data_IF_319834571687
#
_entry.id   IF_319834571687
#
_cell.length_a   1.000
_cell.length_b   1.000
_cell.length_c   1.000
_cell.angle_alpha   90.00
_cell.angle_beta   90.00
_cell.angle_gamma   90.00
#
_symmetry.space_group_name_H-M   'P 1'
#
loop_
_entity.id
_entity.type
_entity.pdbx_description
1 polymer ?
#
# COMPACT_ATOMS: atom_id res chain seq x y z
N UNK A 1 10.82 -19.70 9.34
CA UNK A 1 10.24 -18.98 10.05
C UNK A 1 8.79 -19.13 10.04
N UNK A 2 8.30 -19.53 11.13
CA UNK A 2 6.72 -19.68 11.55
C UNK A 2 5.78 -18.67 10.82
N UNK A 3 4.63 -18.96 10.99
CA UNK A 3 3.92 -17.32 10.34
C UNK A 3 3.46 -16.56 11.09
N UNK A 4 3.61 -16.70 12.14
CA UNK A 4 3.70 -15.38 13.35
C UNK A 4 4.35 -14.69 13.04
N UNK A 5 5.72 -15.19 13.23
CA UNK A 5 6.92 -14.33 13.19
C UNK A 5 6.73 -13.47 11.64
N UNK A 6 6.53 -14.62 10.49
CA UNK A 6 6.58 -14.17 8.88
C UNK A 6 5.45 -12.32 9.35
N UNK A 7 4.45 -12.65 9.99
CA UNK A 7 2.89 -11.18 10.02
C UNK A 7 3.98 -10.32 10.45
N UNK A 8 4.09 -10.57 12.05
CA UNK A 8 4.83 -9.70 12.67
C UNK A 8 6.26 -8.96 12.12
N UNK A 9 7.08 -9.43 11.27
CA UNK A 9 8.11 -8.60 10.87
C UNK A 9 8.19 -8.21 9.40
N UNK A 10 7.08 -8.41 8.77
CA UNK A 10 6.70 -8.55 7.56
C UNK A 10 6.89 -6.76 7.27
N UNK A 11 6.28 -6.01 7.80
CA UNK A 11 6.26 -4.47 7.84
C UNK A 11 7.14 -3.51 7.89
N UNK A 12 8.64 -4.54 8.84
CA UNK A 12 9.54 -3.58 8.79
C UNK A 12 10.66 -4.55 7.58
N UNK A 13 10.73 -5.48 7.07
CA UNK A 13 11.13 -5.85 5.74
C UNK A 13 11.44 -4.63 4.68
N UNK A 14 12.55 -4.54 4.35
CA UNK A 14 13.22 -3.61 2.85
C UNK A 14 11.74 -4.39 1.32
N UNK A 15 11.57 -4.99 1.48
CA UNK A 15 10.72 -5.61 0.38
C UNK A 15 9.18 -5.27 0.28
N UNK A 16 8.70 -4.87 1.76
CA UNK A 16 7.62 -4.10 2.05
C UNK A 16 7.42 -2.75 1.52
N UNK A 17 8.46 -2.08 1.56
CA UNK A 17 9.01 -0.67 1.52
C UNK A 17 9.00 -0.05 -0.17
N UNK A 18 9.47 -1.11 -0.54
CA UNK A 18 9.79 -0.82 -1.98
C UNK A 18 8.68 -1.40 -2.73
N UNK A 19 7.67 -1.77 -2.35
CA UNK A 19 6.15 -2.32 -2.63
C UNK A 19 5.27 -1.08 -2.48
N UNK A 20 5.67 0.01 -1.42
CA UNK A 20 4.75 0.90 -0.89
C UNK A 20 5.24 1.74 -1.73
N UNK A 21 6.84 2.05 -2.04
CA UNK A 21 7.79 2.77 -3.24
C UNK A 21 7.11 2.68 -4.73
N UNK A 22 7.00 1.49 -5.16
CA UNK A 22 6.06 1.77 -6.28
C UNK A 22 4.46 1.74 -6.58
N UNK A 23 3.42 1.40 -5.70
CA UNK A 23 2.11 2.01 -5.03
C UNK A 23 2.20 3.34 -5.41
N UNK A 24 2.79 4.05 -4.89
CA UNK A 24 3.01 5.55 -4.92
C UNK A 24 3.30 6.07 -6.10
N UNK A 25 4.42 5.53 -6.69
CA UNK A 25 4.91 6.52 -7.95
C UNK A 25 3.90 5.15 -9.11
N UNK A 26 3.62 4.48 -9.55
CA UNK A 26 2.64 3.42 -10.37
C UNK A 26 2.20 4.52 -10.99
N UNK A 27 1.22 4.78 -10.74
CA UNK A 27 0.63 6.41 -11.25
C UNK A 27 1.24 7.13 -12.32
N UNK A 28 1.81 7.62 -11.67
CA UNK A 28 2.46 8.67 -12.73
C UNK A 28 3.63 8.44 -13.86
N UNK A 29 4.47 6.92 -12.97
CA UNK A 29 5.12 6.13 -14.04
C UNK A 29 4.55 5.80 -15.55
N UNK A 30 2.73 5.09 -14.83
CA UNK A 30 2.33 4.71 -16.12
C UNK A 30 2.11 5.66 -17.38
N UNK A 31 1.47 6.94 -16.47
CA UNK A 31 1.53 8.17 -17.76
C UNK A 31 2.74 8.74 -18.36
N UNK A 32 3.64 8.86 -17.85
CA UNK A 32 5.05 8.76 -18.31
C UNK A 32 5.68 7.80 -18.62
N UNK A 33 5.12 6.54 -19.44
CA UNK A 33 5.85 5.96 -20.33
C UNK A 33 6.65 4.97 -19.86
N UNK A 34 7.28 4.95 -17.89
CA UNK A 34 8.25 4.46 -17.59
C UNK A 34 7.94 3.57 -16.69
N UNK A 35 6.82 3.12 -16.62
CA UNK A 35 6.44 1.52 -16.20
C UNK A 35 7.30 0.45 -15.62
N UNK A 36 8.15 -0.08 -16.64
CA UNK A 36 9.03 -0.83 -16.72
C UNK A 36 10.29 -0.61 -16.00
N UNK A 37 10.72 0.59 -16.33
CA UNK A 37 11.71 0.82 -15.34
C UNK A 37 11.50 1.01 -13.72
N UNK A 38 10.39 1.30 -13.41
CA UNK A 38 10.14 1.50 -11.92
C UNK A 38 9.79 0.01 -12.09
N UNK A 39 9.17 -1.15 -12.39
CA UNK A 39 9.04 -2.04 -11.64
C UNK A 39 10.68 -3.16 -11.62
N UNK A 40 11.63 -2.65 -12.52
CA UNK A 40 12.35 -3.21 -12.52
C UNK A 40 13.31 -2.86 -11.50
N UNK A 41 13.73 -1.70 -11.05
CA UNK A 41 14.00 -0.97 -10.11
C UNK A 41 13.86 -1.39 -8.80
N UNK A 42 12.28 -1.36 -8.22
CA UNK A 42 11.57 -1.71 -7.00
C UNK A 42 10.68 -3.03 -6.68
N UNK A 43 10.89 -3.73 -7.85
CA UNK A 43 10.31 -5.08 -7.54
C UNK A 43 10.96 -6.54 -8.28
N UNK A 44 12.08 -5.59 -8.92
CA UNK A 44 13.16 -6.84 -9.62
C UNK A 44 12.45 -7.34 -10.67
N UNK A 45 11.74 -7.31 -11.07
CA UNK A 45 10.78 -7.72 -12.35
C UNK A 45 10.98 -7.34 -13.86
N UNK A 46 11.57 -7.63 -14.51
CA UNK A 46 12.43 -7.14 -16.03
C UNK A 46 11.15 -7.31 -17.31
N UNK A 47 10.77 -6.93 -17.95
CA UNK A 47 9.79 -6.76 -18.55
C UNK A 47 10.19 -6.08 -20.21
N UNK A 48 11.88 -6.01 -20.14
CA UNK A 48 11.89 -5.39 -21.48
C UNK A 48 11.85 -4.42 -21.98
N UNK A 49 12.31 -3.75 -23.06
CA UNK A 49 12.21 -2.31 -23.54
C UNK A 49 10.41 -2.45 -24.28
N UNK A 50 9.37 -1.98 -23.83
CA UNK A 50 7.83 -1.95 -24.17
C UNK A 50 7.79 -1.06 -25.86
N UNK A 51 7.32 -1.63 -26.78
CA UNK A 51 6.42 -0.78 -27.35
C UNK A 51 6.19 0.09 -27.73
N UNK A 52 6.31 1.72 -28.15
CA UNK A 52 5.49 2.87 -27.93
C UNK A 52 3.71 2.54 -27.19
N UNK A 53 3.11 1.78 -28.67
CA UNK A 53 1.76 1.30 -28.60
C UNK A 53 1.39 0.57 -27.07
N UNK A 54 2.48 -0.31 -26.49
CA UNK A 54 2.14 -0.97 -25.41
C UNK A 54 1.87 0.04 -24.40
N UNK A 55 3.03 1.17 -24.43
CA UNK A 55 2.84 1.42 -22.89
C UNK A 55 1.36 2.44 -23.32
N UNK A 56 1.14 3.11 -24.56
CA UNK A 56 -0.29 4.08 -24.35
C UNK A 56 -1.20 2.78 -24.06
N UNK A 57 -1.60 1.45 -24.29
CA UNK A 57 -2.15 0.78 -24.29
C UNK A 57 -2.60 0.35 -22.32
N UNK A 58 -1.19 0.25 -21.95
CA UNK A 58 -0.86 -0.36 -20.84
C UNK A 58 -1.40 1.24 -19.94
N UNK A 59 -0.87 2.65 -20.08
CA UNK A 59 -1.22 4.03 -19.43
C UNK A 59 -3.17 3.61 -19.67
N UNK A 60 -3.85 3.73 -20.44
CA UNK A 60 -5.20 3.29 -20.77
C UNK A 60 -5.77 2.54 -19.81
N UNK A 61 -5.41 1.07 -19.76
CA UNK A 61 -6.02 0.25 -18.95
C UNK A 61 -5.50 0.02 -17.65
N UNK A 62 -4.45 0.92 -17.36
CA UNK A 62 -3.53 0.23 -15.69
C UNK A 62 -4.19 1.53 -14.88
N UNK A 63 -4.26 2.87 -15.33
CA UNK A 63 -4.95 4.04 -15.01
C UNK A 63 -5.65 4.19 -14.16
N UNK A 64 -6.61 3.24 -13.84
CA UNK A 64 -7.82 3.11 -13.00
C UNK A 64 -7.27 2.15 -11.94
N UNK A 65 -6.51 1.00 -12.52
CA UNK A 65 -5.94 -0.18 -11.51
C UNK A 65 -4.51 0.83 -10.41
N UNK A 66 -3.92 1.83 -11.15
CA UNK A 66 -2.80 2.70 -10.39
C UNK A 66 -3.80 3.96 -9.15
N UNK A 67 -4.69 4.15 -9.86
CA UNK A 67 -5.23 5.03 -9.53
C UNK A 67 -5.76 4.97 -7.22
N UNK A 68 -6.34 3.45 -7.71
CA UNK A 68 -6.92 2.60 -6.54
C UNK A 68 -6.02 2.02 -6.18
N UNK A 69 -4.82 1.47 -6.33
CA UNK A 69 -3.55 1.74 -5.92
C UNK A 69 -3.05 2.92 -4.59
N UNK A 70 -2.43 3.85 -5.35
CA UNK A 70 -2.06 5.18 -5.18
C UNK A 70 -3.13 5.55 -3.90
N UNK A 71 -4.69 5.30 -3.72
CA UNK A 71 -5.76 5.79 -2.74
C UNK A 71 -5.59 4.73 -1.88
N UNK A 72 -5.47 3.36 -2.02
CA UNK A 72 -5.51 2.52 -0.98
C UNK A 72 -4.11 2.30 -0.49
N UNK A 73 -3.13 2.33 -1.10
CA UNK A 73 -1.39 2.74 -0.15
C UNK A 73 -2.01 4.00 0.83
N UNK A 74 -1.77 5.11 0.33
CA UNK A 74 -2.10 6.32 0.87
C UNK A 74 -2.86 6.29 2.60
N UNK A 75 -4.19 5.94 2.05
CA UNK A 75 -5.16 6.20 3.22
C UNK A 75 -4.34 4.78 4.40
N UNK A 76 -4.53 3.50 3.68
CA UNK A 76 -4.37 2.13 4.47
C UNK A 76 -2.74 2.55 5.09
N UNK A 77 -2.03 3.33 4.91
CA UNK A 77 -0.83 3.54 5.66
C UNK A 77 -0.70 4.80 6.57
N UNK A 78 -2.15 5.42 6.13
CA UNK A 78 -2.04 6.79 7.19
C UNK A 78 -3.15 6.33 8.21
N UNK A 79 -3.65 5.29 8.52
CA UNK A 79 -4.61 4.94 9.19
C UNK A 79 -3.28 4.87 10.28
N UNK A 80 -2.41 4.16 9.73
CA UNK A 80 -1.05 3.95 10.80
C UNK A 80 -0.87 4.76 12.09
N UNK A 81 -0.39 5.60 12.07
CA UNK A 81 0.05 7.18 12.70
C UNK A 81 -1.39 7.75 13.02
N UNK A 82 -2.13 7.98 12.51
CA UNK A 82 -3.82 8.39 12.53
C UNK A 82 -4.15 7.69 14.03
N UNK A 83 -4.20 6.78 14.09
CA UNK A 83 -4.64 5.62 15.28
C UNK A 83 -3.85 5.35 16.34
N UNK A 84 -2.60 5.03 16.35
CA UNK A 84 -1.34 5.16 17.05
C UNK A 84 -0.77 6.86 17.89
N UNK A 85 -1.41 7.63 16.76
CA UNK A 85 -1.09 8.63 17.26
C UNK A 85 -3.24 9.36 17.91
N UNK A 86 -3.96 8.68 17.37
CA UNK A 86 -5.49 9.00 17.80
C UNK A 86 -5.77 10.27 19.08
N UNK A 87 -5.03 10.14 20.28
CA UNK A 87 -4.83 11.12 21.30
C UNK A 87 -5.10 12.67 21.09
N UNK A 88 -3.89 12.75 19.54
CA UNK A 88 -3.82 14.38 19.25
C UNK A 88 -4.92 14.29 18.13
N UNK A 89 -5.79 14.20 18.10
CA UNK A 89 -6.82 13.99 17.11
C UNK A 89 -8.07 13.53 17.47
N UNK A 90 -8.32 13.38 19.12
CA UNK A 90 -9.17 13.22 19.67
C UNK A 90 -9.78 14.19 20.45
N UNK A 91 -11.67 14.29 20.25
CA UNK A 91 -12.60 15.03 20.93
C UNK A 91 -13.19 14.03 21.84
N UNK A 92 -14.03 14.51 22.63
CA UNK A 92 -14.65 13.16 23.76
C UNK A 92 -14.50 12.30 23.47
N UNK A 93 -13.93 11.60 24.68
CA UNK A 93 -13.56 10.01 24.12
C UNK A 93 -15.47 9.08 24.87
N UNK A 94 -16.46 9.83 25.23
CA UNK A 94 -17.57 9.02 25.34
C UNK A 94 -18.00 9.12 23.91
N UNK A 95 -17.81 9.61 23.00
CA UNK A 95 -18.56 9.55 21.57
C UNK A 95 -17.15 8.59 20.22
N UNK A 96 -16.22 7.76 21.32
CA UNK A 96 -15.45 7.46 20.55
C UNK A 96 -15.66 5.72 20.40
N UNK A 97 -15.34 5.39 19.53
CA UNK A 97 -15.29 3.84 19.65
C UNK A 97 -14.32 3.24 20.32
N UNK A 98 -14.25 2.18 20.96
CA UNK A 98 -13.57 1.87 22.22
C UNK A 98 -14.49 1.90 23.33
N UNK A 99 -15.56 2.54 23.72
CA UNK A 99 -15.81 2.85 25.10
C UNK A 99 -15.78 4.32 26.04
N UNK A 100 -16.61 4.04 26.48
CA UNK A 100 -16.55 5.25 27.15
C UNK A 100 -15.02 6.43 27.68
N UNK A 101 -14.19 5.34 27.97
CA UNK A 101 -12.93 5.87 29.13
C UNK A 101 -11.95 6.38 27.58
N UNK A 102 -11.47 7.32 28.16
CA UNK A 102 -9.96 8.09 27.26
C UNK A 102 -9.12 6.39 26.97
N UNK A 103 -8.93 5.64 28.13
CA UNK A 103 -7.69 4.91 27.91
C UNK A 103 -8.46 3.25 27.08
N UNK A 104 -9.80 2.85 26.82
CA UNK A 104 -10.32 2.21 26.06
C UNK A 104 -10.40 2.25 24.84
N UNK A 105 -10.79 3.65 24.41
CA UNK A 105 -10.83 4.23 23.45
C UNK A 105 -9.57 4.48 22.18
N UNK A 106 -8.28 5.11 23.21
CA UNK A 106 -6.93 4.97 22.71
C UNK A 106 -6.70 3.28 22.48
N UNK A 107 -7.15 2.27 23.21
CA UNK A 107 -6.44 0.91 23.10
C UNK A 107 -7.46 0.44 21.85
N UNK A 108 -8.24 0.79 21.82
CA UNK A 108 -9.75 0.50 20.21
C UNK A 108 -8.75 0.98 19.20
N UNK A 109 -8.22 2.04 18.92
CA UNK A 109 -7.74 2.66 17.90
C UNK A 109 -6.24 1.71 17.67
N UNK A 110 -5.59 2.16 19.03
CA UNK A 110 -4.38 1.89 18.74
C UNK A 110 -4.21 0.35 18.07
N UNK A 111 -4.77 -0.38 18.95
CA UNK A 111 -4.50 -1.93 18.54
C UNK A 111 -5.76 -2.29 17.08
N UNK A 112 -7.08 -1.82 16.45
CA UNK A 112 -7.08 -2.25 15.61
C UNK A 112 -7.01 -1.35 14.47
N UNK A 113 -7.03 0.17 14.53
CA UNK A 113 -6.40 0.93 13.63
C UNK A 113 -4.90 1.25 13.27
N UNK A 114 -4.11 0.90 14.49
CA UNK A 114 -2.58 1.07 14.59
C UNK A 114 -2.21 -0.61 13.67
N UNK A 115 -1.66 -1.02 14.82
CA UNK A 115 -1.09 -2.19 14.68
C UNK A 115 -1.70 -3.17 13.78
N UNK A 116 -3.52 -3.35 13.90
CA UNK A 116 -4.16 -4.14 12.31
C UNK A 116 -3.56 -3.32 11.08
N UNK A 117 -3.86 -2.68 11.06
CA UNK A 117 -3.21 -1.48 9.47
C UNK A 117 -2.13 -1.75 9.17
N UNK A 118 -0.77 -1.33 9.84
CA UNK A 118 0.43 -1.83 10.16
C UNK A 118 0.45 -3.53 9.79
N UNK A 119 -0.07 -4.38 10.54
CA UNK A 119 0.25 -5.91 9.67
C UNK A 119 -0.41 -6.31 8.69
N UNK A 120 -1.71 -5.39 8.15
CA UNK A 120 -2.52 -5.51 7.30
C UNK A 120 -1.91 -5.07 5.95
N UNK A 121 -1.21 -3.74 5.76
CA UNK A 121 -0.76 -2.95 4.51
C UNK A 121 0.17 -3.92 3.86
N UNK A 122 1.02 -4.71 4.31
CA UNK A 122 1.90 -5.12 3.63
C UNK A 122 1.16 -6.53 2.95
N UNK A 123 0.36 -6.91 3.29
CA UNK A 123 -0.39 -8.23 2.56
C UNK A 123 -1.25 -8.04 1.67
N UNK A 124 -1.84 -6.52 1.37
CA UNK A 124 -2.73 -5.35 0.62
C UNK A 124 -1.52 -5.31 -0.24
N UNK A 125 -0.74 -4.65 -0.04
CA UNK A 125 0.53 -3.94 -0.91
C UNK A 125 1.09 -5.75 -2.04
N UNK A 126 1.22 -6.72 -1.13
CA UNK A 126 1.58 -7.78 -1.95
C UNK A 126 0.45 -8.08 -3.17
N UNK A 127 -0.61 -7.90 -2.81
CA UNK A 127 -1.87 -8.58 -3.63
C UNK A 127 -1.99 -7.46 -5.17
N UNK A 128 -1.80 -5.85 -4.30
CA UNK A 128 -1.70 -5.12 -5.84
C UNK A 128 -0.66 -4.67 -6.44
N UNK A 129 0.50 -5.10 -5.53
CA UNK A 129 1.70 -5.47 -6.86
C UNK A 129 1.62 -7.06 -7.59
N UNK A 130 1.16 -7.33 -7.01
CA UNK A 130 0.69 -8.87 -8.14
C UNK A 130 -0.06 -8.84 -9.15
N UNK A 131 -1.28 -7.87 -8.95
CA UNK A 131 -2.43 -7.60 -10.00
C UNK A 131 -1.31 -6.56 -10.75
N UNK A 132 -0.78 -5.76 -10.75
CA UNK A 132 -0.10 -4.80 -11.78
C UNK A 132 0.63 -5.66 -12.35
N UNK A 133 1.90 -6.18 -11.58
CA UNK A 133 2.83 -7.06 -12.40
C UNK A 133 1.96 -7.78 -13.67
N UNK A 134 1.13 -8.77 -12.99
CA UNK A 134 0.01 -9.74 -14.24
C UNK A 134 -0.40 -8.85 -15.38
N UNK A 135 -0.78 -7.20 -15.12
CA UNK A 135 -1.30 -6.50 -16.11
C UNK A 135 0.02 -5.97 -17.08
N UNK A 136 1.44 -5.97 -16.09
CA UNK A 136 2.65 -5.23 -17.00
C UNK A 136 2.87 -6.30 -18.08
N UNK A 137 3.37 -7.61 -17.50
CA UNK A 137 3.62 -8.41 -18.15
C UNK A 137 2.25 -8.99 -19.51
N UNK A 138 1.08 -8.61 -19.25
CA UNK A 138 0.25 -8.72 -20.57
C UNK A 138 0.13 -7.79 -21.50
N UNK A 139 0.30 -6.73 -21.05
CA UNK A 139 0.51 -5.11 -21.45
C UNK A 139 1.56 -4.68 -22.09
N UNK A 140 2.83 -4.94 -21.82
CA UNK A 140 3.90 -4.21 -22.14
C UNK A 140 4.62 -5.20 -22.57
#
# INVERSE_FOLDING_TARGET
>A
MDVVTRVLTEPFRPATWRRVAYLLVALPAGLLGVPHLLARRLLGVDLGAPAPRRLVLYALLATPVNAVALAVTVYGWSLVPMNLGWPLRAGDPAQAWGGPTFAGAWAFHAVVGGIGFLLLMPWIGRGVTALQRRLAFRLL
#
